data_IF_832416408402
#
_entry.id   IF_832416408402
#
_cell.length_a   1.000
_cell.length_b   1.000
_cell.length_c   1.000
_cell.angle_alpha   90.00
_cell.angle_beta   90.00
_cell.angle_gamma   90.00
#
_symmetry.space_group_name_H-M   'P 1'
#
loop_
_entity.id
_entity.type
_entity.pdbx_description
1 polymer ?
#
# COMPACT_ATOMS: atom_id res chain seq x y z
N UNK A 1 23.20 -8.36 50.63
CA UNK A 1 24.05 -9.39 51.01
C UNK A 1 25.20 -8.78 51.36
N UNK A 2 25.50 -7.84 50.42
CA UNK A 2 26.42 -6.70 50.59
C UNK A 2 26.87 -5.90 51.88
N UNK A 3 25.95 -5.14 52.29
CA UNK A 3 25.81 -4.39 53.43
C UNK A 3 25.99 -5.52 54.95
N UNK A 4 25.74 -7.04 54.59
CA UNK A 4 25.53 -8.15 55.91
C UNK A 4 27.09 -8.19 55.98
N UNK A 5 27.80 -8.42 55.06
CA UNK A 5 29.29 -9.19 54.62
C UNK A 5 30.30 -7.61 55.49
N UNK A 6 30.17 -6.81 55.14
CA UNK A 6 30.85 -5.81 55.66
C UNK A 6 30.47 -5.46 56.79
N UNK A 7 28.81 -5.39 57.32
CA UNK A 7 28.98 -5.66 58.89
C UNK A 7 29.35 -6.40 59.38
N UNK A 8 29.50 -7.65 59.43
CA UNK A 8 29.80 -8.70 60.18
C UNK A 8 31.36 -8.75 60.23
N UNK A 9 32.21 -8.83 59.31
CA UNK A 9 33.44 -8.31 58.89
C UNK A 9 33.69 -7.38 59.64
N UNK A 10 33.82 -6.35 59.95
CA UNK A 10 34.31 -5.31 60.94
C UNK A 10 33.54 -5.96 62.54
N UNK A 11 32.27 -5.92 62.55
CA UNK A 11 32.16 -7.07 63.99
C UNK A 11 33.58 -7.85 64.44
N UNK A 12 33.52 -9.07 63.53
CA UNK A 12 34.79 -9.82 63.80
C UNK A 12 35.93 -8.89 63.84
N UNK A 13 36.49 -8.13 63.27
CA UNK A 13 37.43 -7.38 63.27
C UNK A 13 37.92 -7.21 64.58
N UNK A 14 37.00 -6.21 65.03
CA UNK A 14 36.88 -5.67 66.29
C UNK A 14 37.00 -6.43 67.56
N UNK A 15 36.25 -7.57 67.43
CA UNK A 15 36.49 -8.54 68.32
C UNK A 15 37.90 -9.31 68.38
N UNK A 16 38.36 -9.23 67.32
CA UNK A 16 39.95 -10.05 66.97
C UNK A 16 40.83 -9.00 68.04
N UNK A 17 40.60 -7.55 67.26
CA UNK A 17 41.35 -7.03 68.05
C UNK A 17 41.06 -6.64 69.66
N UNK A 18 40.11 -7.15 70.18
CA UNK A 18 39.73 -7.54 71.94
C UNK A 18 40.35 -8.25 72.17
N UNK A 19 40.65 -9.41 71.60
CA UNK A 19 40.80 -10.90 72.10
C UNK A 19 43.02 -10.38 72.24
N UNK A 20 42.99 -9.98 70.64
CA UNK A 20 44.40 -9.80 71.12
C UNK A 20 45.21 -8.73 72.09
N UNK A 21 44.11 -7.38 72.59
CA UNK A 21 44.37 -6.84 73.52
C UNK A 21 44.20 -7.02 75.07
N UNK A 22 43.63 -8.16 75.09
CA UNK A 22 42.95 -9.16 76.49
C UNK A 22 44.16 -9.58 76.99
N UNK A 23 44.71 -10.23 76.22
CA UNK A 23 45.66 -11.58 75.70
C UNK A 23 46.94 -11.25 76.73
N UNK A 24 46.88 -9.75 76.45
CA UNK A 24 48.43 -9.03 77.09
C UNK A 24 48.64 -8.94 78.25
N UNK A 25 47.21 -8.72 79.10
CA UNK A 25 47.28 -8.21 80.39
C UNK A 25 46.70 -9.13 81.66
N UNK A 26 45.28 -9.78 80.58
CA UNK A 26 44.49 -10.74 81.22
C UNK A 26 43.81 -11.70 80.51
N UNK A 27 44.58 -13.20 79.95
CA UNK A 27 43.72 -14.01 78.89
C UNK A 27 42.66 -14.80 79.60
N UNK A 28 41.37 -13.89 78.95
CA UNK A 28 39.86 -14.20 78.89
C UNK A 28 39.28 -14.08 77.90
N UNK A 29 38.20 -14.61 77.56
CA UNK A 29 37.52 -14.63 76.53
C UNK A 29 36.49 -13.56 76.60
N UNK A 30 36.26 -12.37 75.79
CA UNK A 30 35.62 -11.16 76.00
C UNK A 30 34.17 -10.99 75.84
N UNK A 31 33.68 -12.81 75.54
CA UNK A 31 32.09 -12.71 75.42
C UNK A 31 31.41 -13.13 76.38
N UNK A 32 32.17 -14.64 77.02
CA UNK A 32 31.83 -15.39 78.18
C UNK A 32 32.84 -15.13 79.49
N UNK A 33 33.84 -14.45 80.02
CA UNK A 33 34.44 -13.62 80.50
C UNK A 33 35.55 -15.24 81.26
N UNK A 34 35.37 -16.55 80.43
CA UNK A 34 35.93 -17.32 80.76
C UNK A 34 37.73 -17.05 80.28
N UNK A 35 38.79 -17.79 81.75
CA UNK A 35 39.88 -17.42 81.50
C UNK A 35 40.45 -18.70 80.63
N UNK A 36 41.70 -18.24 79.85
CA UNK A 36 41.73 -18.87 78.72
C UNK A 36 43.19 -19.69 79.94
N UNK A 37 43.48 -21.15 79.22
CA UNK A 37 43.98 -21.49 80.11
C UNK A 37 45.29 -21.82 79.89
N UNK A 38 45.66 -21.34 78.97
CA UNK A 38 47.19 -21.34 77.77
C UNK A 38 46.92 -20.46 76.85
N UNK A 39 47.87 -19.74 77.32
CA UNK A 39 48.14 -18.70 75.82
C UNK A 39 47.36 -19.35 74.48
N UNK A 40 48.25 -20.35 74.07
CA UNK A 40 48.06 -21.25 72.76
C UNK A 40 46.13 -20.78 72.63
N UNK A 41 45.47 -21.01 73.55
CA UNK A 41 43.64 -21.03 73.51
C UNK A 41 43.57 -19.72 72.82
N UNK A 42 43.93 -18.27 73.41
CA UNK A 42 43.56 -17.30 72.58
C UNK A 42 43.82 -16.97 71.45
N UNK A 43 44.96 -17.66 71.21
CA UNK A 43 45.80 -17.38 69.51
C UNK A 43 44.74 -18.24 68.67
N UNK A 44 44.30 -19.69 69.48
CA UNK A 44 43.62 -20.41 68.39
C UNK A 44 42.28 -19.94 68.19
N UNK A 45 41.56 -19.17 68.99
CA UNK A 45 40.34 -18.20 68.85
C UNK A 45 40.47 -17.57 68.01
N UNK A 46 41.68 -16.71 67.81
CA UNK A 46 42.00 -15.45 66.98
C UNK A 46 41.65 -16.39 65.76
N UNK A 47 43.01 -17.29 65.31
CA UNK A 47 42.80 -18.46 64.12
C UNK A 47 41.72 -18.36 63.65
N UNK A 48 40.86 -19.05 64.26
CA UNK A 48 39.52 -19.34 63.79
C UNK A 48 38.33 -18.47 63.53
N UNK A 49 38.03 -17.26 64.01
CA UNK A 49 37.81 -16.11 63.77
C UNK A 49 38.13 -15.55 62.47
N UNK A 50 39.58 -15.15 62.64
CA UNK A 50 40.31 -14.70 61.20
C UNK A 50 40.06 -15.78 59.86
N UNK A 51 39.82 -16.78 59.86
CA UNK A 51 39.26 -18.24 59.50
C UNK A 51 38.06 -17.58 58.68
N UNK A 52 37.27 -17.35 59.44
CA UNK A 52 35.51 -16.88 59.33
C UNK A 52 35.64 -16.06 58.75
N UNK A 53 36.52 -14.48 58.62
CA UNK A 53 36.52 -13.11 57.73
C UNK A 53 36.61 -13.22 55.95
N UNK A 54 35.83 -13.64 55.80
CA UNK A 54 35.80 -13.42 54.38
C UNK A 54 36.89 -12.50 53.78
N UNK A 55 38.10 -13.19 52.80
CA UNK A 55 39.14 -11.97 52.33
C UNK A 55 38.28 -10.61 51.74
N UNK A 56 39.38 -9.89 51.00
CA UNK A 56 39.35 -8.90 50.20
C UNK A 56 39.03 -9.61 49.20
N UNK A 57 39.82 -10.77 48.38
CA UNK A 57 39.66 -11.21 47.21
C UNK A 57 37.95 -11.76 46.92
N UNK A 58 37.21 -12.23 47.79
CA UNK A 58 35.59 -12.78 47.98
C UNK A 58 34.76 -11.45 48.02
N UNK A 59 35.17 -10.40 48.56
CA UNK A 59 34.71 -8.78 48.41
C UNK A 59 34.74 -8.52 47.01
N UNK A 60 35.53 -8.34 46.48
CA UNK A 60 36.00 -7.96 45.11
C UNK A 60 35.15 -9.02 44.08
N UNK A 61 35.06 -10.41 44.06
CA UNK A 61 34.40 -10.99 43.80
C UNK A 61 33.05 -10.55 42.90
N UNK A 62 31.95 -10.58 44.49
CA UNK A 62 31.16 -10.23 45.04
C UNK A 62 30.31 -8.53 44.15
N UNK A 63 31.70 -8.01 44.54
CA UNK A 63 31.38 -6.32 43.74
C UNK A 63 31.24 -6.22 42.06
N UNK A 64 32.35 -7.17 41.62
CA UNK A 64 32.47 -7.62 40.24
C UNK A 64 31.20 -7.85 39.81
N UNK A 65 30.33 -9.18 40.54
CA UNK A 65 29.59 -9.97 39.82
C UNK A 65 28.07 -9.04 39.99
N UNK A 66 27.95 -8.41 41.22
CA UNK A 66 27.32 -7.41 41.35
C UNK A 66 26.75 -6.51 40.48
N UNK A 67 27.87 -5.61 40.32
CA UNK A 67 28.18 -4.37 39.01
C UNK A 67 27.55 -5.31 37.46
N UNK A 68 28.33 -6.42 37.56
CA UNK A 68 28.36 -7.23 35.68
C UNK A 68 26.28 -7.29 35.68
N UNK A 69 25.82 -7.64 36.81
CA UNK A 69 24.32 -8.06 37.26
C UNK A 69 23.49 -6.88 36.53
N UNK A 70 23.79 -5.42 37.51
CA UNK A 70 23.36 -4.41 37.15
C UNK A 70 23.82 -4.04 35.92
N UNK A 71 24.51 -4.10 35.07
CA UNK A 71 24.75 -4.03 33.91
C UNK A 71 23.96 -4.38 33.09
N UNK A 72 23.51 -5.88 33.14
CA UNK A 72 22.42 -6.45 32.57
C UNK A 72 20.84 -6.15 32.63
N UNK A 73 21.18 -5.80 33.80
CA UNK A 73 19.60 -5.48 33.90
C UNK A 73 19.17 -3.93 33.55
N UNK A 74 20.28 -3.12 33.58
CA UNK A 74 19.67 -1.75 32.84
C UNK A 74 19.75 -2.07 31.30
N UNK A 75 20.60 -2.97 30.66
CA UNK A 75 20.09 -3.44 29.68
C UNK A 75 19.12 -3.66 29.58
N UNK A 76 18.32 -4.57 29.83
CA UNK A 76 16.97 -5.10 29.83
C UNK A 76 15.97 -4.19 30.07
N UNK A 77 16.16 -3.32 30.61
CA UNK A 77 15.27 -1.89 30.78
C UNK A 77 15.21 -1.41 29.83
N UNK A 78 16.65 -1.21 29.32
CA UNK A 78 16.15 0.00 28.02
C UNK A 78 16.02 -0.80 26.87
N UNK A 79 15.89 -2.55 26.49
CA UNK A 79 15.08 -3.26 25.72
C UNK A 79 13.65 -3.18 25.87
N UNK A 80 13.07 -3.64 26.60
CA UNK A 80 11.99 -3.25 26.84
C UNK A 80 10.39 -2.69 26.76
N UNK A 81 11.23 -1.22 26.37
CA UNK A 81 10.38 -0.34 25.42
C UNK A 81 10.55 -0.71 23.76
N UNK A 82 11.96 -1.34 23.25
CA UNK A 82 11.69 -1.70 21.94
C UNK A 82 11.10 -2.88 21.65
N UNK A 83 11.03 -3.77 22.94
CA UNK A 83 10.15 -5.30 22.45
C UNK A 83 8.58 -4.68 22.60
N UNK A 84 8.68 -4.32 23.28
CA UNK A 84 6.84 -3.39 22.89
C UNK A 84 6.58 -2.91 21.63
N UNK A 85 7.42 -1.94 21.21
CA UNK A 85 7.29 -1.54 19.85
C UNK A 85 7.19 -2.54 18.83
N UNK A 86 8.24 -3.47 19.03
CA UNK A 86 8.35 -4.57 17.48
C UNK A 86 7.20 -5.14 17.87
N UNK A 87 6.48 -5.84 19.48
CA UNK A 87 5.21 -6.65 19.76
C UNK A 87 4.14 -5.86 19.10
N UNK A 88 3.41 -4.39 18.57
CA UNK A 88 2.90 -3.75 18.20
C UNK A 88 3.08 -3.45 17.30
N UNK A 89 4.04 -3.24 16.16
CA UNK A 89 4.34 -3.40 14.60
C UNK A 89 4.06 -4.61 14.32
N UNK A 90 4.69 -5.93 14.89
CA UNK A 90 4.32 -7.73 14.61
C UNK A 90 2.47 -7.77 14.77
N UNK A 91 2.38 -7.14 15.66
CA UNK A 91 0.73 -7.96 16.25
C UNK A 91 -0.70 -6.63 15.44
N UNK A 92 0.05 -5.81 15.22
CA UNK A 92 -0.95 -4.57 14.93
C UNK A 92 -0.76 -3.86 13.83
N UNK A 93 0.34 -3.20 13.36
CA UNK A 93 0.63 -2.81 12.38
C UNK A 93 0.47 -3.01 11.02
N UNK A 94 2.06 -3.84 11.00
CA UNK A 94 2.00 -5.44 9.70
C UNK A 94 0.70 -5.38 9.41
N UNK A 95 -0.12 -6.13 10.49
CA UNK A 95 -1.80 -7.12 9.83
C UNK A 95 -2.63 -5.87 9.13
N UNK A 96 -2.67 -4.54 10.07
CA UNK A 96 -3.86 -3.68 9.32
C UNK A 96 -2.96 -3.07 7.69
N UNK A 97 -1.97 -2.86 8.18
CA UNK A 97 -1.12 -2.83 6.22
C UNK A 97 -1.31 -3.67 5.31
N UNK A 98 -0.82 -5.35 5.98
CA UNK A 98 -1.26 -5.68 5.07
C UNK A 98 -2.95 -6.44 4.54
N UNK A 99 -3.88 -5.63 5.42
CA UNK A 99 -5.15 -5.94 4.85
C UNK A 99 -5.22 -4.74 3.88
N UNK A 100 -4.84 -3.80 4.45
CA UNK A 100 -5.28 -2.06 3.70
C UNK A 100 -4.96 -2.50 2.39
N UNK A 101 -3.41 -2.78 2.04
CA UNK A 101 -2.99 -3.45 0.77
C UNK A 101 -3.90 -4.84 -0.18
N UNK A 102 -4.58 -5.42 0.69
CA UNK A 102 -5.47 -6.41 0.18
C UNK A 102 -6.69 -6.04 -0.88
N UNK A 103 -6.90 -5.07 0.31
CA UNK A 103 -8.22 -4.14 -0.43
C UNK A 103 -8.60 -3.21 -0.86
N UNK A 104 -7.63 -3.01 -1.28
CA UNK A 104 -7.00 -1.73 -2.49
C UNK A 104 -6.63 -2.96 -3.50
N UNK A 105 -5.61 -3.50 -3.62
CA UNK A 105 -5.50 -4.88 -4.63
C UNK A 105 -6.77 -5.08 -5.22
N UNK A 106 -7.72 -5.71 -4.36
CA UNK A 106 -8.93 -5.57 -4.57
C UNK A 106 -10.13 -4.54 -5.75
N UNK A 107 -9.87 -3.42 -4.86
CA UNK A 107 -9.97 -2.08 -5.64
C UNK A 107 -9.78 -2.16 -6.74
N UNK A 108 -8.36 -2.04 -7.38
CA UNK A 108 -7.82 -1.76 -9.08
C UNK A 108 -8.27 -2.88 -9.61
N UNK A 109 -8.32 -4.36 -9.35
CA UNK A 109 -8.91 -5.07 -9.87
C UNK A 109 -10.37 -5.00 -10.22
N UNK A 110 -11.21 -4.16 -9.28
CA UNK A 110 -12.50 -4.22 -9.84
C UNK A 110 -12.66 -2.96 -10.64
N UNK A 111 -12.41 -1.84 -10.55
CA UNK A 111 -12.03 -0.70 -11.38
C UNK A 111 -11.32 -0.68 -12.88
N UNK A 112 -10.25 -2.18 -12.99
CA UNK A 112 -10.09 -2.40 -13.84
C UNK A 112 -11.00 -2.91 -14.90
N UNK A 113 -11.91 -3.93 -13.96
CA UNK A 113 -12.79 -4.74 -14.82
C UNK A 113 -14.07 -3.56 -15.19
N UNK A 114 -14.03 -2.63 -14.51
CA UNK A 114 -15.37 -1.70 -15.18
C UNK A 114 -14.52 -0.88 -16.03
N UNK A 115 -13.26 -0.75 -16.21
CA UNK A 115 -12.80 -0.12 -17.23
C UNK A 115 -12.65 -0.95 -18.56
N UNK A 116 -12.63 -1.92 -18.44
CA UNK A 116 -12.78 -2.50 -19.43
C UNK A 116 -14.27 -2.82 -20.09
N UNK A 117 -15.07 -2.91 -19.05
CA UNK A 117 -16.84 -3.34 -19.53
C UNK A 117 -16.84 -1.97 -20.45
N UNK A 118 -16.55 -0.71 -19.75
CA UNK A 118 -16.61 0.34 -20.32
C UNK A 118 -16.29 0.90 -22.02
N UNK A 119 -14.82 0.34 -21.64
CA UNK A 119 -14.31 0.29 -22.69
C UNK A 119 -14.88 -0.25 -24.28
N UNK A 120 -15.26 -1.55 -23.95
CA UNK A 120 -16.49 -2.41 -24.41
C UNK A 120 -17.42 -1.96 -24.93
N UNK A 121 -18.32 -1.46 -24.46
CA UNK A 121 -19.57 -1.01 -23.94
C UNK A 121 -19.74 0.05 -25.45
N UNK A 122 -18.60 0.68 -24.92
CA UNK A 122 -17.76 2.26 -26.12
C UNK A 122 -17.92 1.71 -27.39
N UNK A 123 -17.14 0.78 -27.37
CA UNK A 123 -16.50 0.59 -28.73
C UNK A 123 -17.91 -0.22 -29.06
N UNK A 124 -18.61 -0.98 -28.80
CA UNK A 124 -19.98 -1.75 -29.22
C UNK A 124 -21.16 -0.38 -29.98
N UNK A 125 -21.75 0.49 -28.51
CA UNK A 125 -22.63 0.78 -29.07
C UNK A 125 -21.99 2.20 -29.46
N UNK A 126 -20.77 2.52 -29.62
CA UNK A 126 -20.56 3.80 -30.17
C UNK A 126 -19.58 3.66 -31.84
N UNK A 127 -18.15 3.19 -31.38
CA UNK A 127 -17.44 3.38 -32.35
C UNK A 127 -17.97 2.21 -33.49
N UNK A 128 -17.92 1.24 -33.37
CA UNK A 128 -19.02 0.20 -34.46
C UNK A 128 -19.88 0.61 -35.41
N UNK A 129 -20.64 1.38 -34.48
CA UNK A 129 -22.27 2.01 -35.64
C UNK A 129 -21.49 3.43 -36.37
N UNK A 130 -20.62 4.03 -35.97
CA UNK A 130 -20.42 5.59 -36.87
C UNK A 130 -19.21 5.06 -37.57
N UNK A 131 -19.03 3.60 -37.41
CA UNK A 131 -17.70 3.31 -38.63
C UNK A 131 -18.21 2.51 -39.74
N UNK A 132 -19.65 1.79 -39.61
CA UNK A 132 -20.73 1.93 -40.69
C UNK A 132 -21.25 2.79 -41.13
N UNK A 133 -21.97 3.66 -40.62
CA UNK A 133 -22.36 5.40 -40.80
C UNK A 133 -21.47 6.14 -41.64
N UNK A 134 -20.09 6.07 -41.40
CA UNK A 134 -18.84 6.51 -42.25
C UNK A 134 -18.95 6.04 -43.69
N UNK A 135 -18.89 4.65 -43.60
CA UNK A 135 -18.93 3.71 -45.24
C UNK A 135 -20.04 3.80 -46.08
N UNK A 136 -21.82 4.51 -45.44
CA UNK A 136 -22.69 4.13 -45.95
C UNK A 136 -22.76 5.60 -46.52
N UNK A 137 -21.94 6.45 -45.84
CA UNK A 137 -22.22 8.12 -46.14
C UNK A 137 -21.83 8.56 -47.65
N UNK A 138 -20.94 7.59 -48.47
CA UNK A 138 -20.96 8.10 -49.50
C UNK A 138 -21.87 7.76 -50.39
N UNK A 139 -22.49 6.49 -49.90
CA UNK A 139 -23.90 6.11 -51.41
C UNK A 139 -25.11 7.12 -50.84
N UNK A 140 -25.34 7.50 -49.48
CA UNK A 140 -26.17 8.56 -49.67
C UNK A 140 -26.05 9.72 -50.27
N UNK A 141 -24.71 10.38 -50.37
CA UNK A 141 -24.32 11.29 -51.14
C UNK A 141 -24.75 11.01 -52.69
N UNK A 142 -24.37 9.86 -53.12
CA UNK A 142 -24.55 9.59 -54.79
C UNK A 142 -26.53 9.22 -54.79
N UNK A 143 -26.89 8.65 -53.49
CA UNK A 143 -28.59 8.47 -53.74
C UNK A 143 -28.96 10.04 -54.00
N UNK A 144 -28.80 11.10 -52.78
CA UNK A 144 -28.89 12.33 -53.17
C UNK A 144 -28.47 13.42 -54.67
N UNK A 145 -28.11 12.54 -55.54
CA UNK A 145 -27.43 13.07 -56.62
C UNK A 145 -28.56 12.38 -57.82
N UNK A 146 -29.07 11.57 -57.41
CA UNK A 146 -29.77 10.29 -58.41
C UNK A 146 -31.32 11.16 -58.22
N UNK A 147 -31.27 11.39 -56.81
CA UNK A 147 -33.21 12.09 -56.74
C UNK A 147 -32.77 13.30 -57.24
N UNK A 148 -31.85 14.11 -57.45
CA UNK A 148 -31.63 15.60 -58.08
C UNK A 148 -32.31 15.11 -59.58
N UNK A 149 -31.23 14.40 -59.77
CA UNK A 149 -31.16 13.78 -61.45
C UNK A 149 -32.78 13.16 -62.12
N UNK A 150 -33.24 12.82 -61.08
CA UNK A 150 -34.28 12.21 -61.48
C UNK A 150 -35.23 13.34 -61.37
N UNK A 151 -35.95 13.98 -60.84
CA UNK A 151 -36.37 15.10 -60.36
C UNK A 151 -36.10 16.37 -61.76
N UNK A 152 -35.18 16.92 -62.19
CA UNK A 152 -34.67 17.23 -63.48
C UNK A 152 -35.69 16.65 -65.02
N UNK A 153 -35.23 14.84 -64.79
CA UNK A 153 -36.08 14.36 -65.89
C UNK A 153 -37.66 14.60 -65.82
N UNK A 154 -38.27 14.60 -64.39
CA UNK A 154 -39.61 14.68 -64.39
C UNK A 154 -40.26 16.27 -64.78
N UNK A 155 -38.91 16.70 -64.54
CA UNK A 155 -39.48 18.85 -64.77
C UNK A 155 -39.21 18.50 -66.18
N UNK A 156 -38.32 17.38 -67.26
CA UNK A 156 -38.25 17.73 -68.70
C UNK A 156 -39.21 17.13 -69.70
N UNK A 157 -39.96 15.74 -68.80
CA UNK A 157 -41.04 14.62 -69.06
C UNK A 157 -41.98 15.31 -69.44
N UNK A 158 -42.33 16.49 -68.16
CA UNK A 158 -43.56 17.26 -67.85
C UNK A 158 -43.46 18.50 -69.21
N UNK A 159 -42.92 19.61 -69.24
CA UNK A 159 -42.66 19.95 -70.47
C UNK A 159 -42.84 19.55 -71.56
N UNK A 160 -41.95 18.43 -72.21
CA UNK A 160 -42.35 17.72 -73.23
C UNK A 160 -43.65 17.33 -73.44
N UNK A 161 -44.58 17.03 -72.27
CA UNK A 161 -45.59 16.05 -72.13
C UNK A 161 -46.82 17.62 -72.47
N UNK A 162 -46.05 19.02 -72.01
CA UNK A 162 -47.19 19.98 -72.11
C UNK A 162 -47.11 20.09 -73.76
N UNK A 163 -45.74 20.14 -73.95
CA UNK A 163 -45.37 20.95 -75.43
C UNK A 163 -46.00 19.79 -76.79
N UNK A 164 -46.15 18.64 -76.74
CA UNK A 164 -46.94 17.41 -77.55
C UNK A 164 -48.48 17.59 -77.43
N UNK A 165 -48.74 18.48 -75.72
CA UNK A 165 -50.34 18.58 -75.39
C UNK A 165 -50.75 19.81 -76.98
N UNK A 166 -50.02 20.75 -76.50
CA UNK A 166 -50.18 21.93 -77.29
C UNK A 166 -50.15 21.38 -78.96
N UNK A 167 -49.31 20.78 -79.33
CA UNK A 167 -49.19 20.52 -80.86
C UNK A 167 -49.83 19.86 -81.29
N UNK A 168 -50.84 18.76 -80.54
CA UNK A 168 -51.71 17.83 -80.91
C UNK A 168 -53.49 18.87 -80.44
N UNK A 169 -53.46 20.09 -79.70
CA UNK A 169 -54.50 21.24 -79.90
C UNK A 169 -54.58 21.78 -81.34
N UNK A 170 -53.03 22.20 -81.48
CA UNK A 170 -52.79 23.10 -82.86
C UNK A 170 -53.52 21.66 -84.01
N UNK A 171 -53.27 21.09 -84.16
CA UNK A 171 -53.08 19.94 -85.06
C UNK A 171 -54.76 19.30 -85.08
N UNK A 172 -55.45 19.04 -84.12
CA UNK A 172 -57.21 19.55 -83.80
C UNK A 172 -57.63 20.47 -84.40
N UNK A 173 -57.01 21.94 -83.99
CA UNK A 173 -57.56 22.85 -84.47
C UNK A 173 -57.16 22.82 -86.33
N UNK A 174 -56.33 22.75 -86.80
CA UNK A 174 -55.98 22.04 -88.47
C UNK A 174 -57.09 21.30 -89.00
N UNK A 175 -57.40 20.41 -87.99
CA UNK A 175 -58.05 19.63 -89.29
C UNK A 175 -59.71 20.00 -88.88
N UNK A 176 -60.05 21.12 -88.32
CA UNK A 176 -61.05 21.90 -88.26
C UNK A 176 -61.45 22.78 -89.47
N UNK A 177 -60.52 22.92 -90.11
CA UNK A 177 -60.40 24.25 -91.08
C UNK A 177 -60.47 22.99 -92.61
N UNK A 178 -61.60 23.06 -93.30
CA UNK A 178 -61.57 22.25 -94.72
C UNK A 178 -60.95 23.84 -95.42
N UNK A 179 -59.76 23.63 -95.99
CA UNK A 179 -59.29 24.58 -97.05
C UNK A 179 -57.87 24.91 -97.09
N UNK A 180 -56.87 24.39 -97.35
CA UNK A 180 -55.85 25.16 -98.09
C UNK A 180 -54.88 23.84 -98.89
N UNK A 181 -54.27 24.72 -100.11
CA UNK A 181 -54.00 23.66 -101.03
C UNK A 181 -52.40 23.11 -101.07
N UNK A 182 -52.98 21.99 -101.05
CA UNK A 182 -50.88 21.15 -101.22
C UNK A 182 -50.33 21.96 -102.05
N UNK A 183 -49.21 22.82 -101.24
CA UNK A 183 -47.90 22.71 -102.52
C UNK A 183 -47.07 22.34 -101.58
N UNK A 184 -46.63 22.08 -102.81
CA UNK A 184 -45.01 21.35 -102.11
C UNK A 184 -43.98 22.17 -101.71
N UNK A 185 -43.71 21.38 -100.29
CA UNK A 185 -42.05 21.99 -100.03
C UNK A 185 -41.04 20.82 -100.39
N UNK A 186 -40.61 20.78 -101.28
CA UNK A 186 -39.33 19.91 -101.24
C UNK A 186 -37.93 20.72 -100.88
N UNK A 187 -37.70 20.20 -99.38
CA UNK A 187 -36.71 20.41 -98.83
C UNK A 187 -35.87 19.47 -97.37
N UNK A 188 -35.25 18.51 -97.64
CA UNK A 188 -34.29 17.88 -97.01
C UNK A 188 -33.89 16.78 -97.93
N UNK A 189 -32.81 17.32 -98.84
CA UNK A 189 -31.81 16.53 -98.96
C UNK A 189 -30.75 17.13 -99.24
N UNK A 190 -29.21 16.82 -98.33
CA UNK A 190 -28.23 17.50 -97.79
C UNK A 190 -27.93 18.40 -97.02
N UNK A 191 -27.90 17.16 -95.77
CA UNK A 191 -26.28 17.33 -94.92
C UNK A 191 -26.28 17.06 -93.55
#
# INVERSE_FOLDING_TARGET
>A
EKGNIVGMEKTYQKFVNQVRSILKNDPCCPLCYRKFEKQTEGEQLIRDIELQIKGPEYRRKIDRDLALLQERFEKCLNLKPIHSQLQDLEEKDIPASKTQMKQLDKEINQLKNKQTSIEQELNDEICLPLEQCEQIKTDIIMLNKYINERKEFETKINVCQQKLGNEMFIFDQVKETPNLQFTSFKFFDKL
#
